data_IF_569075551860
#
_entry.id   IF_569075551860
#
_cell.length_a   1.000
_cell.length_b   1.000
_cell.length_c   1.000
_cell.angle_alpha   90.00
_cell.angle_beta   90.00
_cell.angle_gamma   90.00
#
_symmetry.space_group_name_H-M   'P 1'
#
loop_
_entity.id
_entity.type
_entity.pdbx_description
1 polymer ?
#
# COMPACT_ATOMS: atom_id res chain seq x y z
N UNK A 1 -29.58 7.14 -6.87
CA UNK A 1 -28.65 5.58 -7.12
C UNK A 1 -27.32 6.48 -6.90
N UNK A 2 -26.54 5.84 -5.49
CA UNK A 2 -25.35 5.94 -5.43
C UNK A 2 -24.38 4.53 -5.86
N UNK A 3 -23.48 5.08 -7.16
CA UNK A 3 -22.30 3.46 -7.65
C UNK A 3 -22.08 3.29 -6.11
N UNK A 4 -22.30 1.74 -6.13
CA UNK A 4 -22.31 0.96 -4.92
C UNK A 4 -20.55 0.67 -4.59
N UNK A 5 -19.43 1.81 -4.46
CA UNK A 5 -18.08 1.27 -4.53
C UNK A 5 -17.94 1.61 -3.01
N UNK A 6 -16.66 1.33 -2.50
CA UNK A 6 -16.18 1.38 -1.23
C UNK A 6 -15.26 3.15 -1.04
N UNK A 7 -16.51 3.20 -0.20
CA UNK A 7 -16.00 5.62 0.06
C UNK A 7 -14.91 5.73 0.80
N UNK A 8 -13.81 5.06 0.44
CA UNK A 8 -12.66 4.81 1.30
C UNK A 8 -12.13 5.94 0.11
N UNK A 9 -11.40 6.96 1.25
CA UNK A 9 -10.57 8.18 0.53
C UNK A 9 -9.38 8.56 1.10
N UNK A 10 -8.22 7.39 0.97
CA UNK A 10 -7.28 7.55 1.54
C UNK A 10 -6.50 8.80 1.49
N UNK A 11 -5.92 9.02 0.41
CA UNK A 11 -5.36 10.24 0.03
C UNK A 11 -6.03 11.53 0.47
N UNK A 12 -7.46 11.49 0.64
CA UNK A 12 -7.88 12.69 1.20
C UNK A 12 -7.99 12.86 2.82
N UNK A 13 -7.97 11.23 3.29
CA UNK A 13 -8.08 11.28 4.98
C UNK A 13 -6.35 11.73 5.23
N UNK A 14 -5.41 11.10 4.51
CA UNK A 14 -4.37 12.19 5.08
C UNK A 14 -4.40 13.17 4.74
N UNK A 15 -4.07 14.00 4.03
CA UNK A 15 -4.53 15.77 3.85
C UNK A 15 -5.30 15.86 5.00
N UNK A 16 -6.47 15.61 5.53
CA UNK A 16 -7.14 16.00 7.07
C UNK A 16 -6.16 15.58 7.94
N UNK A 17 -5.97 14.85 8.01
CA UNK A 17 -4.47 14.48 9.18
C UNK A 17 -3.85 15.21 9.16
N UNK A 18 -3.11 15.57 8.31
CA UNK A 18 -1.86 16.35 8.09
C UNK A 18 -2.03 17.95 8.34
N UNK A 19 -3.38 18.43 8.13
CA UNK A 19 -4.26 20.29 8.37
C UNK A 19 -4.37 19.94 9.84
N UNK A 20 -4.51 18.78 10.59
CA UNK A 20 -5.48 18.84 11.94
C UNK A 20 -3.88 19.03 12.53
N UNK A 21 -3.29 17.94 12.58
CA UNK A 21 -1.40 18.10 13.27
C UNK A 21 -0.69 19.03 12.83
N UNK A 22 -1.04 19.66 12.10
CA UNK A 22 -0.20 21.15 11.82
C UNK A 22 -1.22 22.16 12.33
N UNK A 23 -2.39 22.25 12.58
CA UNK A 23 -2.90 23.42 13.30
C UNK A 23 -3.28 22.93 15.17
N UNK A 24 -2.35 22.13 15.20
CA UNK A 24 -2.55 21.02 16.63
C UNK A 24 -1.73 21.64 17.84
N UNK A 25 -1.83 22.60 18.37
CA UNK A 25 -0.57 23.89 19.26
C UNK A 25 -0.88 23.34 20.77
N UNK A 26 -1.88 22.22 21.26
CA UNK A 26 -2.00 22.15 22.60
C UNK A 26 -1.27 20.70 22.82
N UNK A 27 -1.10 20.67 24.07
CA UNK A 27 -0.60 19.62 24.97
C UNK A 27 -1.20 17.64 24.79
N UNK A 28 -2.36 17.69 24.08
CA UNK A 28 -2.69 16.71 23.75
C UNK A 28 -1.59 16.14 22.69
N UNK A 29 -1.77 14.53 22.83
CA UNK A 29 -0.34 14.17 22.30
C UNK A 29 -0.70 13.53 20.73
N UNK A 30 -0.13 14.03 19.93
CA UNK A 30 -0.39 13.86 18.67
C UNK A 30 -0.75 12.92 17.91
N UNK A 31 -0.11 11.32 18.32
CA UNK A 31 -0.40 10.26 18.43
C UNK A 31 -2.03 9.83 18.53
N UNK A 32 -2.81 10.37 19.71
CA UNK A 32 -4.01 10.20 20.17
C UNK A 32 -4.72 10.52 19.39
N UNK A 33 -4.35 11.77 19.15
CA UNK A 33 -5.18 12.70 18.32
C UNK A 33 -5.80 12.35 16.79
N UNK A 34 -4.44 11.67 16.00
CA UNK A 34 -4.70 10.75 14.49
C UNK A 34 -5.32 9.50 15.21
N UNK A 35 -5.56 8.80 16.44
CA UNK A 35 -6.37 7.66 16.33
C UNK A 35 -7.82 7.90 16.91
N UNK A 36 -8.33 9.17 17.47
CA UNK A 36 -9.77 9.48 17.78
C UNK A 36 -10.07 10.24 16.40
N UNK A 37 -9.59 10.71 15.39
CA UNK A 37 -10.10 10.54 13.99
C UNK A 37 -10.30 9.67 13.00
N UNK A 38 -9.06 8.45 13.18
CA UNK A 38 -8.93 7.16 12.37
C UNK A 38 -10.35 6.20 13.50
N UNK A 39 -10.85 6.49 14.40
CA UNK A 39 -12.07 6.16 14.77
C UNK A 39 -13.44 7.12 14.48
N UNK A 40 -13.45 7.93 14.14
CA UNK A 40 -14.65 8.63 13.70
C UNK A 40 -14.60 8.64 12.16
N UNK A 41 -13.53 8.37 11.35
CA UNK A 41 -13.22 8.34 9.90
C UNK A 41 -13.66 6.74 9.41
N UNK A 42 -13.30 5.49 10.26
CA UNK A 42 -13.64 4.31 10.20
C UNK A 42 -15.48 4.20 10.60
N UNK A 43 -15.85 4.73 11.35
CA UNK A 43 -17.46 4.88 11.50
C UNK A 43 -18.26 5.67 10.72
N UNK A 44 -17.82 6.41 9.83
CA UNK A 44 -18.52 6.90 8.68
C UNK A 44 -17.87 6.40 7.55
N UNK A 45 -17.33 5.42 7.71
CA UNK A 45 -16.97 4.69 6.30
C UNK A 45 -17.89 3.13 6.22
N UNK A 46 -18.03 3.06 7.82
CA UNK A 46 -18.75 2.08 8.02
C UNK A 46 -20.26 2.04 7.91
N UNK A 47 -20.77 3.58 7.76
CA UNK A 47 -22.30 3.60 7.77
C UNK A 47 -22.32 3.92 6.17
N UNK A 48 -21.18 4.49 5.34
CA UNK A 48 -21.39 4.82 3.65
C UNK A 48 -21.58 3.61 3.26
N UNK A 49 -21.78 2.78 3.66
CA UNK A 49 -21.70 0.93 2.73
C UNK A 49 -21.35 -0.19 4.01
N UNK A 50 -21.04 -1.82 3.24
CA UNK A 50 -20.93 -2.48 3.45
C UNK A 50 -19.32 -2.62 3.43
N UNK A 51 -18.15 -2.35 4.24
CA UNK A 51 -17.04 -2.64 4.28
C UNK A 51 -16.75 -3.67 5.44
N UNK A 52 -15.92 -4.33 4.81
CA UNK A 52 -14.84 -5.70 5.69
C UNK A 52 -13.37 -5.24 5.76
N UNK A 53 -12.39 -5.51 6.84
CA UNK A 53 -11.18 -5.53 6.49
C UNK A 53 -10.67 -7.17 7.09
N UNK A 54 -9.47 -7.35 5.79
CA UNK A 54 -9.24 -8.47 5.66
C UNK A 54 -8.00 -8.66 6.13
N UNK A 55 -7.44 -9.21 7.45
CA UNK A 55 -6.10 -8.65 7.29
C UNK A 55 -5.13 -9.90 8.06
N UNK A 56 -3.73 -10.29 7.10
CA UNK A 56 -2.86 -11.54 7.19
C UNK A 56 -2.28 -11.19 8.69
N UNK A 57 -2.81 -12.29 9.48
CA UNK A 57 -2.34 -12.76 10.65
C UNK A 57 -1.28 -13.84 10.80
N UNK A 58 -0.11 -13.80 10.35
CA UNK A 58 0.68 -15.10 10.57
C UNK A 58 0.74 -15.75 11.79
N UNK A 59 0.77 -16.79 12.02
CA UNK A 59 0.69 -17.24 13.58
C UNK A 59 1.69 -16.85 15.14
N UNK A 60 2.71 -15.91 14.18
CA UNK A 60 3.77 -15.63 15.00
C UNK A 60 3.89 -13.60 14.96
N UNK A 61 2.38 -13.11 14.26
CA UNK A 61 2.50 -12.10 13.91
C UNK A 61 1.57 -11.27 14.18
N UNK A 62 0.51 -11.59 15.65
CA UNK A 62 -0.66 -11.03 15.99
C UNK A 62 -0.41 -9.65 15.81
N UNK A 63 0.53 -8.51 15.57
CA UNK A 63 0.79 -7.25 15.80
C UNK A 63 -0.27 -6.46 14.66
N UNK A 64 -0.03 -7.23 13.51
CA UNK A 64 -0.75 -6.70 12.08
C UNK A 64 -2.58 -6.41 12.64
N UNK A 65 -3.00 -7.24 13.19
CA UNK A 65 -4.41 -6.91 13.76
C UNK A 65 -4.89 -5.63 14.64
N UNK A 66 -3.54 -5.31 15.43
CA UNK A 66 -4.01 -3.98 16.45
C UNK A 66 -3.67 -3.20 15.78
N UNK A 67 -2.59 -3.34 14.37
CA UNK A 67 -2.09 -2.21 14.11
C UNK A 67 -3.31 -1.71 12.91
N UNK A 68 -4.08 -2.89 12.18
CA UNK A 68 -5.15 -2.61 11.50
C UNK A 68 -6.15 -1.66 12.47
N UNK A 69 -6.45 -2.43 13.41
CA UNK A 69 -7.61 -1.77 14.84
C UNK A 69 -7.58 -0.41 14.63
N UNK A 70 -6.39 0.08 14.88
CA UNK A 70 -6.09 0.98 15.44
C UNK A 70 -6.02 2.41 14.03
N UNK A 71 -6.24 1.74 13.14
CA UNK A 71 -5.61 2.37 11.25
C UNK A 71 -7.51 2.52 11.16
N UNK A 72 -8.83 1.57 11.52
CA UNK A 72 -10.34 1.24 10.95
C UNK A 72 -10.50 1.38 12.08
N UNK A 73 -10.73 1.64 12.98
CA UNK A 73 -11.46 1.88 14.59
C UNK A 73 -12.21 0.42 14.24
N UNK A 74 -13.18 0.62 15.33
CA UNK A 74 -13.87 -0.48 16.11
C UNK A 74 -15.18 -1.13 15.13
N UNK A 75 -15.41 -0.23 14.71
CA UNK A 75 -17.47 -0.16 14.04
C UNK A 75 -17.10 -1.09 13.01
N UNK A 76 -15.86 -1.36 11.84
CA UNK A 76 -15.66 -2.11 10.88
C UNK A 76 -15.34 -3.64 11.27
N UNK A 77 -16.46 -4.38 11.17
CA UNK A 77 -15.70 -5.57 10.73
C UNK A 77 -14.85 -6.40 10.17
N UNK A 78 -13.54 -7.07 11.23
CA UNK A 78 -12.18 -7.63 11.05
C UNK A 78 -12.45 -9.31 10.49
N UNK A 79 -11.66 -9.81 9.85
CA UNK A 79 -11.54 -11.02 9.50
C UNK A 79 -10.10 -11.47 9.79
N UNK A 80 -9.62 -12.56 10.29
CA UNK A 80 -7.90 -12.78 10.19
C UNK A 80 -7.90 -14.02 9.36
N UNK A 81 -6.74 -13.91 8.18
CA UNK A 81 -6.31 -14.91 7.11
C UNK A 81 -4.65 -14.84 7.66
N UNK A 82 -4.46 -16.47 7.61
CA UNK A 82 -3.14 -16.71 7.69
C UNK A 82 -2.02 -16.33 6.93
N UNK A 83 -2.37 -16.12 5.69
CA UNK A 83 -1.36 -15.67 5.16
C UNK A 83 -2.24 -14.11 3.78
N UNK A 84 -0.49 -13.54 3.70
CA UNK A 84 -1.66 -12.25 2.59
C UNK A 84 -2.13 -13.12 1.03
N UNK A 85 -1.87 -14.22 0.53
CA UNK A 85 -2.40 -14.70 -0.70
C UNK A 85 -3.99 -15.26 0.03
N UNK A 86 -4.41 -15.44 1.15
CA UNK A 86 -5.97 -15.67 1.31
C UNK A 86 -6.79 -14.42 1.30
N UNK A 87 -5.67 -13.19 2.08
CA UNK A 87 -6.18 -11.66 2.00
C UNK A 87 -6.86 -11.05 0.33
N UNK A 88 -5.81 -11.60 -0.54
CA UNK A 88 -6.22 -11.13 -1.97
C UNK A 88 -7.42 -11.86 -2.38
N UNK A 89 -7.06 -13.34 -1.93
CA UNK A 89 -8.31 -13.97 -2.66
C UNK A 89 -9.93 -13.47 -1.86
N UNK A 90 -9.82 -12.99 -0.83
CA UNK A 90 -11.28 -12.36 -0.38
C UNK A 90 -11.54 -11.33 -1.06
N UNK A 91 -10.55 -10.38 -0.90
CA UNK A 91 -10.81 -8.96 -1.62
C UNK A 91 -11.47 -9.31 -3.31
N UNK A 92 -10.58 -10.33 -4.30
CA UNK A 92 -11.27 -10.68 -5.65
C UNK A 92 -12.66 -11.29 -5.75
N UNK A 93 -13.09 -11.89 -4.18
CA UNK A 93 -14.36 -12.20 -4.30
C UNK A 93 -15.48 -11.07 -4.07
N UNK A 94 -14.81 -9.80 -2.98
CA UNK A 94 -15.48 -8.90 -2.82
C UNK A 94 -15.31 -7.70 -2.31
N UNK A 95 -15.73 -6.81 -3.46
CA UNK A 95 -15.03 -5.63 -3.68
C UNK A 95 -15.21 -4.58 -2.16
N UNK A 96 -15.85 -5.24 -1.23
CA UNK A 96 -16.32 -4.27 -0.12
C UNK A 96 -15.14 -4.59 0.72
N UNK A 97 -13.90 -5.64 0.86
CA UNK A 97 -13.08 -5.96 1.56
C UNK A 97 -11.62 -5.59 0.96
N UNK A 98 -11.33 -4.87 2.30
CA UNK A 98 -10.46 -4.38 2.60
C UNK A 98 -8.91 -4.75 3.04
N UNK A 99 -7.86 -5.27 2.48
CA UNK A 99 -6.84 -6.24 2.67
C UNK A 99 -5.83 -5.57 3.47
N UNK A 100 -5.39 -5.78 4.70
CA UNK A 100 -3.77 -5.66 5.46
C UNK A 100 -3.15 -6.66 5.52
N UNK A 101 -1.81 -6.27 4.74
CA UNK A 101 -0.46 -7.16 4.34
C UNK A 101 0.35 -6.80 4.58
N UNK A 102 1.56 -7.83 5.72
CA UNK A 102 2.83 -6.97 5.84
C UNK A 102 3.08 -6.64 4.50
N UNK A 103 4.22 -5.50 4.64
CA UNK A 103 5.25 -5.23 3.60
C UNK A 103 6.02 -5.76 3.02
N UNK A 104 6.36 -5.94 2.15
CA UNK A 104 7.47 -6.85 1.21
C UNK A 104 8.63 -6.93 1.85
N UNK A 105 9.38 -8.22 2.21
CA UNK A 105 10.88 -7.88 2.82
C UNK A 105 11.72 -8.47 1.87
N UNK A 106 13.19 -8.48 1.92
CA UNK A 106 13.88 -8.78 1.04
C UNK A 106 13.84 -10.87 1.16
N UNK A 107 14.53 -11.35 0.84
CA UNK A 107 14.14 -12.82 0.21
C UNK A 107 13.16 -13.66 1.05
N UNK A 108 11.84 -12.75 1.02
CA UNK A 108 10.41 -13.85 0.86
C UNK A 108 10.39 -14.92 0.26
N UNK A 109 10.00 -16.18 0.47
CA UNK A 109 9.57 -16.82 0.23
C UNK A 109 8.58 -16.93 -0.79
N UNK A 110 7.58 -16.70 -0.58
CA UNK A 110 6.15 -16.42 -1.53
C UNK A 110 5.46 -14.99 -1.17
N UNK A 111 6.52 -13.92 -2.53
CA UNK A 111 6.09 -12.82 -2.33
C UNK A 111 5.21 -12.50 -3.01
N UNK A 112 3.75 -11.89 -2.13
CA UNK A 112 2.35 -11.98 -2.16
C UNK A 112 1.84 -10.25 -3.55
N UNK A 113 3.07 -9.83 -3.62
CA UNK A 113 3.23 -8.50 -4.54
C UNK A 113 3.08 -8.58 -5.74
N UNK A 114 3.54 -9.81 -6.35
CA UNK A 114 3.47 -10.69 -7.56
C UNK A 114 1.93 -10.65 -8.08
N UNK A 115 1.36 -11.19 -7.01
CA UNK A 115 -0.23 -11.48 -7.38
C UNK A 115 -1.02 -10.08 -7.96
N UNK A 116 -0.87 -8.92 -7.42
CA UNK A 116 -0.81 -7.84 -7.82
C UNK A 116 -1.03 -7.44 -9.46
N UNK A 117 0.12 -8.03 -10.31
CA UNK A 117 0.78 -7.45 -11.63
C UNK A 117 0.03 -8.40 -12.57
N UNK A 118 -0.87 -9.20 -12.10
CA UNK A 118 -1.81 -9.61 -13.13
C UNK A 118 -3.09 -8.81 -14.02
N UNK A 119 -3.63 -8.15 -13.70
CA UNK A 119 -3.91 -7.29 -14.66
C UNK A 119 -5.45 -6.82 -14.54
N UNK A 120 -5.85 -8.10 -13.65
CA UNK A 120 -7.53 -8.50 -13.92
C UNK A 120 -8.24 -7.11 -13.13
N UNK A 121 -9.45 -7.19 -13.72
CA UNK A 121 -10.26 -5.73 -13.35
C UNK A 121 -10.38 -6.09 -11.64
N UNK A 122 -10.47 -7.65 -11.42
CA UNK A 122 -10.47 -7.64 -9.67
C UNK A 122 -9.43 -7.84 -8.82
N UNK A 123 -8.23 -7.18 -9.39
CA UNK A 123 -6.92 -7.17 -8.37
C UNK A 123 -7.14 -6.39 -7.44
N UNK A 124 -6.59 -6.17 -6.49
CA UNK A 124 -6.63 -4.68 -5.80
C UNK A 124 -5.42 -4.32 -5.68
N UNK A 125 -4.91 -2.44 -5.53
CA UNK A 125 -4.48 -1.74 -6.11
C UNK A 125 -3.71 -1.29 -4.29
N UNK A 126 -2.63 -1.11 -3.98
CA UNK A 126 -1.94 -0.50 -2.50
C UNK A 126 -2.27 0.60 -3.04
N UNK A 127 -3.12 1.17 -1.57
CA UNK A 127 -3.80 2.64 -1.14
C UNK A 127 -3.11 3.41 -0.07
N UNK A 128 -2.56 2.70 1.12
CA UNK A 128 -2.27 3.21 2.22
C UNK A 128 -0.90 1.97 2.54
N UNK A 129 -0.21 3.11 3.41
CA UNK A 129 1.01 2.17 4.56
C UNK A 129 0.51 2.52 5.96
N UNK A 130 0.94 1.53 6.67
CA UNK A 130 0.46 1.45 8.05
C UNK A 130 1.83 1.37 8.96
N UNK A 131 1.96 1.71 10.07
CA UNK A 131 1.59 2.77 10.76
C UNK A 131 1.49 4.04 10.22
N UNK A 132 0.28 4.34 9.91
CA UNK A 132 0.35 6.24 9.24
C UNK A 132 0.88 7.01 10.40
N UNK A 133 0.94 6.89 11.61
CA UNK A 133 2.17 7.21 12.67
C UNK A 133 2.36 6.86 13.16
N UNK A 134 3.15 6.80 13.84
CA UNK A 134 4.24 5.71 14.37
C UNK A 134 3.45 5.99 15.78
N UNK A 135 2.91 4.38 16.61
CA UNK A 135 2.15 4.47 18.10
C UNK A 135 3.52 4.22 18.99
N UNK A 136 3.48 5.27 19.82
CA UNK A 136 5.01 4.77 21.03
C UNK A 136 4.36 3.32 22.06
N UNK A 137 3.49 2.56 21.49
CA UNK A 137 3.11 1.25 22.39
C UNK A 137 3.45 0.44 21.27
N UNK A 138 4.18 0.62 19.85
CA UNK A 138 3.90 -0.82 19.14
C UNK A 138 5.01 -1.76 19.97
N UNK A 139 4.01 -3.02 20.24
CA UNK A 139 4.35 -3.97 20.96
C UNK A 139 5.67 -4.84 20.62
N UNK A 140 7.11 -3.91 20.60
CA UNK A 140 8.50 -4.51 20.63
C UNK A 140 8.51 -5.02 19.10
N UNK A 141 7.59 -4.51 18.19
CA UNK A 141 8.62 -4.70 16.70
C UNK A 141 7.55 -3.24 15.75
N UNK A 142 8.84 -2.98 15.14
CA UNK A 142 8.33 -1.79 14.27
C UNK A 142 7.33 -2.95 13.28
N UNK A 143 6.58 -2.64 12.83
CA UNK A 143 5.41 -3.73 11.96
C UNK A 143 4.89 -2.16 10.91
N UNK A 144 5.20 -2.72 9.67
CA UNK A 144 5.31 -2.41 8.45
C UNK A 144 4.23 -3.18 7.67
N UNK A 145 2.68 -2.63 7.41
CA UNK A 145 1.64 -3.17 6.24
C UNK A 145 1.45 -2.16 5.36
N UNK A 146 0.95 -2.83 4.34
CA UNK A 146 0.15 -2.15 3.18
C UNK A 146 -1.21 -2.11 3.33
N UNK A 147 -2.24 -1.53 3.11
CA UNK A 147 -3.68 -1.64 2.88
C UNK A 147 -3.94 -1.61 1.01
N UNK A 148 -4.74 -2.67 0.91
CA UNK A 148 -5.02 -2.62 -0.15
C UNK A 148 -6.58 -2.53 -0.53
N UNK A 149 -6.93 -2.41 -1.78
CA UNK A 149 -8.12 -1.69 -1.99
C UNK A 149 -8.67 -2.17 -3.35
N UNK A 150 -9.94 -2.21 -4.13
CA UNK A 150 -10.05 -2.47 -5.30
C UNK A 150 -10.74 -0.90 -5.38
N UNK A 151 -10.03 0.00 -5.77
CA UNK A 151 -9.95 1.66 -5.89
C UNK A 151 -8.82 1.66 -6.57
N UNK A 152 -8.34 3.01 -7.18
CA UNK A 152 -7.53 3.97 -7.75
C UNK A 152 -6.91 4.64 -6.34
N UNK A 153 -5.89 4.82 -6.50
CA UNK A 153 -4.75 5.25 -5.01
C UNK A 153 -5.31 7.39 -6.10
N UNK A 154 -5.49 8.14 -4.85
CA UNK A 154 -5.85 9.16 -5.12
C UNK A 154 -4.17 10.58 -4.35
N UNK A 155 -3.83 11.33 -5.17
CA UNK A 155 -2.64 11.59 -4.69
C UNK A 155 -3.13 12.60 -3.29
N UNK A 156 -1.88 12.50 -2.60
CA UNK A 156 -2.53 13.35 -1.17
C UNK A 156 -0.92 14.68 -1.46
N UNK A 157 -0.59 14.95 -2.15
CA UNK A 157 0.58 16.06 -2.26
C UNK A 157 1.98 15.59 -1.73
N UNK A 158 1.89 14.41 -0.84
CA UNK A 158 3.21 13.70 -0.42
C UNK A 158 3.29 12.73 -0.71
N UNK A 159 3.54 11.78 -1.61
CA UNK A 159 2.94 10.38 -1.80
C UNK A 159 4.47 9.08 -1.94
N UNK A 160 4.20 8.14 -2.21
CA UNK A 160 5.17 7.08 -2.76
C UNK A 160 4.45 6.19 -3.56
N UNK A 161 5.10 5.53 -4.39
CA UNK A 161 4.30 4.81 -5.30
C UNK A 161 5.18 3.03 -5.52
N UNK A 162 4.64 2.24 -5.76
CA UNK A 162 4.98 0.88 -5.45
C UNK A 162 4.96 0.26 -6.52
N UNK A 163 5.89 -0.08 -7.91
CA UNK A 163 6.29 -0.54 -9.23
C UNK A 163 7.09 -2.11 -8.96
N UNK A 164 6.41 -2.50 -9.55
CA UNK A 164 6.63 -3.68 -10.17
C UNK A 164 7.25 -4.30 -11.64
N UNK A 165 8.68 -4.47 -11.56
CA UNK A 165 9.31 -5.03 -13.19
C UNK A 165 8.93 -6.46 -13.38
N UNK A 166 8.68 -6.80 -13.98
CA UNK A 166 8.73 -8.06 -14.60
C UNK A 166 9.96 -8.46 -16.38
N UNK A 167 11.28 -9.65 -15.46
CA UNK A 167 12.02 -9.58 -16.26
C UNK A 167 12.49 -10.81 -17.36
N UNK A 168 12.81 -11.05 -18.20
CA UNK A 168 13.22 -12.54 -18.40
C UNK A 168 14.69 -12.56 -17.94
N UNK A 169 15.51 -11.85 -18.07
CA UNK A 169 16.70 -11.67 -17.09
C UNK A 169 17.16 -10.74 -15.69
N UNK A 170 17.95 -11.20 -15.30
CA UNK A 170 18.54 -9.74 -13.94
C UNK A 170 18.70 -8.84 -14.73
N UNK A 171 18.30 -7.55 -14.21
CA UNK A 171 18.65 -6.36 -13.91
C UNK A 171 19.18 -5.74 -12.78
N UNK A 172 20.80 -5.44 -12.89
CA UNK A 172 21.36 -4.83 -12.27
C UNK A 172 20.26 -3.83 -11.20
N UNK A 173 21.08 -3.81 -10.25
CA UNK A 173 20.17 -1.99 -9.27
C UNK A 173 21.07 -1.00 -9.59
N UNK A 174 22.69 -1.22 -11.03
CA UNK A 174 22.61 0.49 -10.55
C UNK A 174 22.07 0.87 -12.22
N UNK A 175 21.56 -0.25 -12.92
CA UNK A 175 20.68 -0.32 -14.50
C UNK A 175 19.41 0.21 -14.05
N UNK A 176 18.78 -0.35 -13.33
CA UNK A 176 17.74 -0.58 -12.50
C UNK A 176 17.43 1.11 -11.96
N UNK A 177 18.11 1.75 -11.25
CA UNK A 177 18.40 3.24 -10.77
C UNK A 177 18.56 4.39 -12.19
N UNK A 178 19.35 3.92 -12.77
CA UNK A 178 19.41 4.51 -14.15
C UNK A 178 18.29 4.83 -14.77
N UNK A 179 17.85 3.54 -15.22
CA UNK A 179 16.56 3.62 -15.73
C UNK A 179 15.08 4.59 -15.12
N UNK A 180 15.02 4.26 -14.10
CA UNK A 180 13.72 5.24 -13.07
C UNK A 180 14.48 6.36 -13.82
N UNK A 181 15.85 6.70 -12.98
CA UNK A 181 16.04 8.55 -13.00
C UNK A 181 15.21 8.63 -14.72
N UNK A 182 16.37 8.08 -15.54
CA UNK A 182 15.94 8.66 -17.01
C UNK A 182 14.51 8.52 -17.70
N UNK A 183 13.60 7.67 -16.88
CA UNK A 183 12.46 7.78 -16.90
C UNK A 183 11.74 8.98 -16.49
N UNK A 184 12.27 9.93 -15.84
CA UNK A 184 11.71 10.94 -15.06
C UNK A 184 11.08 10.77 -13.83
N UNK A 185 11.41 9.79 -13.71
CA UNK A 185 11.04 9.28 -11.90
C UNK A 185 11.51 9.67 -10.97
N UNK A 186 11.80 9.77 -9.87
CA UNK A 186 12.91 10.00 -8.62
C UNK A 186 13.35 8.51 -8.74
N UNK A 187 14.92 8.87 -7.77
CA UNK A 187 15.63 8.02 -7.42
C UNK A 187 14.79 7.42 -6.41
N UNK A 188 14.88 5.58 -6.60
CA UNK A 188 14.31 4.51 -5.96
C UNK A 188 14.31 5.09 -3.95
N UNK A 189 13.72 4.80 -3.15
CA UNK A 189 14.15 4.74 -1.87
C UNK A 189 14.32 2.92 -1.24
N UNK A 190 13.50 2.22 -1.98
CA UNK A 190 13.91 0.69 -1.79
C UNK A 190 13.36 0.20 -3.01
N UNK A 191 14.26 -0.87 -3.80
CA UNK A 191 14.58 -2.01 -4.25
C UNK A 191 14.56 -3.11 -3.50
N UNK A 192 13.72 -4.51 -3.94
CA UNK A 192 13.77 -5.44 -3.81
C UNK A 192 13.92 -6.53 -4.73
N UNK A 193 14.36 -7.50 -5.06
CA UNK A 193 14.82 -8.56 -5.92
C UNK A 193 14.53 -10.00 -5.58
N UNK A 194 13.86 -10.44 -6.65
CA UNK A 194 12.90 -12.29 -6.38
C UNK A 194 13.25 -12.89 -7.82
N UNK A 195 13.99 -14.25 -8.02
CA UNK A 195 13.18 -14.83 -9.20
C UNK A 195 12.56 -15.86 -8.68
N UNK A 196 11.79 -15.99 -9.41
CA UNK A 196 10.33 -16.90 -9.38
C UNK A 196 10.11 -17.69 -10.61
N UNK A 197 9.93 -18.63 -10.43
CA UNK A 197 9.96 -19.93 -12.14
C UNK A 197 10.80 -19.26 -13.24
N UNK A 198 12.06 -18.61 -13.15
CA UNK A 198 12.63 -18.42 -14.19
C UNK A 198 12.20 -16.93 -14.48
N UNK A 199 11.75 -16.44 -13.69
CA UNK A 199 11.51 -15.08 -14.24
C UNK A 199 11.94 -13.95 -12.82
N UNK A 200 12.57 -13.04 -13.21
CA UNK A 200 12.82 -11.95 -12.27
C UNK A 200 11.73 -10.60 -12.38
N UNK A 201 11.68 -10.31 -11.01
CA UNK A 201 10.78 -9.56 -10.23
C UNK A 201 11.87 -8.39 -9.61
N UNK A 202 11.47 -7.34 -10.03
CA UNK A 202 11.54 -6.18 -9.32
C UNK A 202 10.78 -5.28 -8.35
N UNK A 203 10.74 -4.91 -7.21
CA UNK A 203 10.06 -4.00 -6.22
C UNK A 203 10.59 -3.06 -5.95
N UNK A 204 10.03 -2.00 -6.74
CA UNK A 204 11.24 -0.61 -6.59
C UNK A 204 9.91 0.30 -5.87
N UNK A 205 10.45 1.03 -4.95
CA UNK A 205 9.23 2.21 -3.97
C UNK A 205 9.95 3.58 -4.65
N UNK A 206 9.30 4.12 -5.02
CA UNK A 206 9.74 5.71 -5.54
C UNK A 206 9.08 6.77 -4.54
N UNK A 207 9.88 8.16 -4.45
CA UNK A 207 8.61 9.19 -3.64
C UNK A 207 8.23 9.80 -4.06
N UNK A 208 7.09 9.31 -5.10
CA UNK A 208 6.30 10.31 -5.78
C UNK A 208 5.02 9.47 -6.29
N UNK A 209 4.09 10.25 -6.45
CA UNK A 209 2.92 9.58 -6.94
C UNK A 209 3.28 9.14 -8.47
N UNK A 210 2.17 7.96 -8.65
CA UNK A 210 2.44 7.02 -10.19
C UNK A 210 0.79 6.15 -10.20
N UNK A 211 0.30 6.92 -11.02
CA UNK A 211 -0.89 6.14 -11.43
C UNK A 211 -0.89 5.37 -12.47
N UNK A 212 -2.13 4.06 -12.62
CA UNK A 212 -1.47 3.09 -13.51
C UNK A 212 -1.35 3.56 -14.91
N UNK A 213 -1.45 4.62 -15.27
CA UNK A 213 -1.55 5.58 -17.01
C UNK A 213 -0.34 6.35 -16.93
N UNK A 214 0.36 6.45 -16.01
CA UNK A 214 1.45 7.12 -16.10
C UNK A 214 2.16 6.99 -17.20
N UNK A 215 3.22 8.49 -18.08
CA UNK A 215 3.30 8.49 -18.98
C UNK A 215 4.95 7.89 -18.78
N UNK A 216 4.89 8.12 -17.50
CA UNK A 216 6.62 7.66 -16.71
C UNK A 216 6.80 6.33 -17.05
N UNK A 217 5.58 5.37 -16.63
CA UNK A 217 5.76 3.54 -16.56
C UNK A 217 6.42 3.24 -18.37
N UNK A 218 5.43 3.59 -19.65
CA UNK A 218 6.04 3.38 -21.24
C UNK A 218 7.86 3.97 -21.22
N UNK A 219 8.00 4.89 -20.55
CA UNK A 219 9.23 5.67 -20.59
C UNK A 219 10.29 4.88 -19.73
N UNK A 220 9.89 4.58 -18.43
CA UNK A 220 10.67 3.54 -17.54
C UNK A 220 10.61 2.03 -18.40
N UNK A 221 9.60 1.35 -18.92
CA UNK A 221 10.19 0.19 -19.81
C UNK A 221 11.10 0.45 -20.93
N UNK A 222 11.39 1.63 -21.63
CA UNK A 222 11.75 1.74 -22.54
C UNK A 222 13.45 1.95 -21.92
N UNK A 223 13.58 2.63 -21.22
CA UNK A 223 14.62 3.00 -20.44
C UNK A 223 15.67 1.44 -19.89
N UNK A 224 14.73 0.77 -19.62
CA UNK A 224 15.42 -1.16 -18.86
C UNK A 224 16.25 -1.41 -20.06
N UNK A 225 15.39 -0.97 -21.59
CA UNK A 225 16.08 -1.67 -22.64
C UNK A 225 16.09 -3.22 -22.42
N UNK A 226 15.49 -3.82 -21.89
CA UNK A 226 15.44 -5.19 -22.06
C UNK A 226 13.77 -5.30 -22.52
N UNK A 227 14.19 -6.45 -23.52
CA UNK A 227 13.00 -7.48 -24.44
C UNK A 227 11.95 -7.60 -23.43
N UNK A 228 10.90 -8.02 -23.44
CA UNK A 228 9.72 -7.91 -22.84
C UNK A 228 9.62 -7.78 -21.95
N UNK A 229 10.58 -6.99 -20.88
CA UNK A 229 10.32 -6.54 -19.80
C UNK A 229 8.93 -5.82 -19.36
N UNK A 230 8.29 -5.85 -18.37
CA UNK A 230 6.64 -5.40 -18.36
C UNK A 230 6.80 -4.38 -16.97
N UNK A 231 6.20 -3.32 -16.83
CA UNK A 231 6.27 -2.26 -15.88
C UNK A 231 4.81 -2.23 -15.11
N UNK A 232 4.80 -2.43 -13.93
CA UNK A 232 3.15 -2.64 -13.49
C UNK A 232 3.27 -1.66 -12.56
N UNK A 233 2.37 -0.93 -11.91
CA UNK A 233 1.90 0.01 -10.74
C UNK A 233 1.49 -0.75 -9.91
N UNK A 234 2.25 -1.17 -8.88
CA UNK A 234 0.99 -1.96 -7.69
C UNK A 234 0.19 -0.96 -6.81
N UNK A 235 0.25 0.54 -7.05
CA UNK A 235 0.01 1.52 -6.38
C UNK A 235 0.56 2.47 -5.44
N UNK A 236 -0.10 3.42 -4.79
CA UNK A 236 0.46 4.56 -4.36
C UNK A 236 -0.17 4.64 -2.99
N UNK A 237 0.81 5.65 -1.93
CA UNK A 237 -0.06 6.11 -0.60
C UNK A 237 0.15 7.12 -0.30
N UNK A 238 -0.12 7.76 0.56
CA UNK A 238 0.71 9.24 1.34
C UNK A 238 1.49 8.66 2.22
N UNK A 239 2.80 9.87 2.18
CA UNK A 239 3.83 9.81 3.12
C UNK A 239 3.07 10.00 4.51
N UNK A 240 3.55 9.24 5.60
CA UNK A 240 2.81 9.68 7.01
C UNK A 240 3.77 10.59 7.69
N UNK A 241 3.01 12.24 8.33
CA UNK A 241 3.27 12.83 8.69
C UNK A 241 4.69 12.55 9.49
N UNK A 242 5.46 13.42 10.11
CA UNK A 242 6.52 13.16 11.28
C UNK A 242 5.82 14.49 12.46
N UNK A 243 5.75 13.34 13.21
CA UNK A 243 5.09 14.20 14.83
C UNK A 243 6.19 14.29 15.63
#
# INVERSE_FOLDING_TARGET
GGNGGLALRPGREAQVLRRLLARHEGKFPKPALVRLWREIMGAFTFLQGPVRVAVCRPVDWAGFWDLARDHFGAQIPFQAHETAAQVIAAMRLDPNVLGVVPAPVQDEISPWWIRLTSGEATTPNIVQRLPFVAMPNSRGRDLDAFVLARLDAEPSGDDRALLAIESPVEISRSRLIGAVTKAGLPSPTSVIDVEQSGTWWDLVEVPTFVADQDPRMPALRTALGVEHARVVSLGAWAVPPKI
#
